data_IF_787168082993
#
_entry.id   IF_787168082993
#
_cell.length_a   1.000
_cell.length_b   1.000
_cell.length_c   1.000
_cell.angle_alpha   90.00
_cell.angle_beta   90.00
_cell.angle_gamma   90.00
#
_symmetry.space_group_name_H-M   'P 1'
#
loop_
_entity.id
_entity.type
_entity.pdbx_description
1 polymer ?
#
# COMPACT_ATOMS: atom_id res chain seq x y z
N UNK A 1 -65.96 -8.30 35.91
CA UNK A 1 -66.12 -7.64 35.09
C UNK A 1 -64.56 -6.72 34.27
N UNK A 2 -63.43 -7.79 33.79
CA UNK A 2 -62.71 -7.24 33.19
C UNK A 2 -62.55 -6.93 31.61
N UNK A 3 -61.98 -5.79 31.28
CA UNK A 3 -61.90 -5.37 30.30
C UNK A 3 -60.57 -5.21 29.88
N UNK A 4 -60.26 -6.60 28.81
CA UNK A 4 -59.24 -6.43 28.21
C UNK A 4 -58.62 -5.90 26.99
N UNK A 5 -57.79 -4.51 26.58
CA UNK A 5 -57.58 -4.49 25.38
C UNK A 5 -56.66 -4.87 24.80
N UNK A 6 -56.85 -5.42 23.96
CA UNK A 6 -55.85 -6.14 22.72
C UNK A 6 -54.84 -4.84 21.87
N UNK A 7 -54.14 -4.53 22.02
CA UNK A 7 -53.78 -3.45 21.02
C UNK A 7 -53.00 -4.16 19.62
N UNK A 8 -54.16 -3.96 18.64
CA UNK A 8 -54.02 -3.99 17.67
C UNK A 8 -52.42 -3.52 16.95
N UNK A 9 -51.91 -4.32 16.64
CA UNK A 9 -50.41 -4.72 15.83
C UNK A 9 -50.46 -4.26 14.20
N UNK A 10 -49.67 -2.57 14.90
CA UNK A 10 -48.76 -1.99 13.45
C UNK A 10 -47.99 -2.54 12.62
N UNK A 11 -48.12 -3.67 11.62
CA UNK A 11 -47.06 -3.82 11.03
C UNK A 11 -46.91 -2.34 10.19
N UNK A 12 -45.40 -1.77 9.86
CA UNK A 12 -45.45 -0.67 9.02
C UNK A 12 -44.94 -1.70 7.90
N UNK A 13 -45.99 -0.99 6.77
CA UNK A 13 -45.89 -1.50 5.27
C UNK A 13 -44.24 -0.84 4.66
N UNK A 14 -43.78 -1.84 4.69
CA UNK A 14 -42.16 -1.94 4.27
C UNK A 14 -42.16 -1.71 2.97
N UNK A 15 -41.44 -0.42 2.39
CA UNK A 15 -41.91 -0.22 0.86
C UNK A 15 -40.90 -1.11 0.51
N UNK A 16 -41.36 -1.57 -0.55
CA UNK A 16 -40.47 -2.76 -1.18
C UNK A 16 -39.28 -1.83 -2.70
N UNK A 17 -38.22 -1.17 -1.75
CA UNK A 17 -37.49 -0.39 -2.24
C UNK A 17 -36.41 -1.47 -3.40
N UNK A 18 -36.48 -1.07 -4.62
CA UNK A 18 -36.05 -1.60 -5.56
C UNK A 18 -34.37 -1.68 -5.37
N UNK A 19 -33.99 -2.78 -4.91
CA UNK A 19 -32.39 -3.03 -4.61
C UNK A 19 -31.91 -2.93 -6.55
N UNK A 20 -31.45 -1.76 -6.80
CA UNK A 20 -30.53 -1.68 -8.14
C UNK A 20 -29.50 -1.54 -7.52
N UNK A 21 -29.06 -3.35 -7.75
CA UNK A 21 -27.77 -3.48 -7.64
C UNK A 21 -26.99 -3.11 -8.56
N UNK A 22 -26.01 -2.00 -8.73
CA UNK A 22 -25.69 -1.20 -9.63
C UNK A 22 -24.45 -2.26 -9.28
N UNK A 23 -24.38 -3.06 -10.38
CA UNK A 23 -22.77 -3.84 -10.74
C UNK A 23 -21.94 -3.05 -10.56
N UNK A 24 -21.02 -2.40 -9.60
CA UNK A 24 -20.23 -1.42 -9.87
C UNK A 24 -19.06 -2.03 -10.96
N UNK A 25 -19.13 -2.09 -11.83
CA UNK A 25 -17.99 -2.09 -12.86
C UNK A 25 -18.07 -0.51 -13.55
N UNK A 26 -17.70 0.21 -12.72
CA UNK A 26 -16.99 1.54 -13.72
C UNK A 26 -15.91 1.48 -13.92
N UNK A 27 -15.33 1.86 -14.75
CA UNK A 27 -13.84 1.81 -15.34
C UNK A 27 -13.20 2.93 -14.52
N UNK A 28 -12.09 1.70 -13.36
CA UNK A 28 -11.54 2.55 -12.68
C UNK A 28 -10.13 3.58 -13.40
N UNK A 29 -10.18 4.54 -13.23
CA UNK A 29 -9.31 5.47 -14.49
C UNK A 29 -8.48 5.76 -13.21
N UNK A 30 -7.38 4.85 -13.81
CA UNK A 30 -5.97 5.03 -12.98
C UNK A 30 -5.00 6.29 -13.71
N UNK A 31 -4.88 7.09 -12.80
CA UNK A 31 -3.99 8.24 -12.78
C UNK A 31 -2.64 7.90 -13.24
N UNK A 32 -2.29 7.68 -14.54
CA UNK A 32 -0.90 7.50 -15.49
C UNK A 32 -0.31 8.61 -15.00
N UNK A 33 1.86 8.69 -14.38
CA UNK A 33 2.27 9.94 -14.60
C UNK A 33 3.44 9.29 -15.03
N UNK A 34 4.52 9.18 -15.81
CA UNK A 34 5.83 9.28 -16.66
C UNK A 34 6.44 10.73 -16.13
N UNK A 35 7.60 9.05 -15.90
CA UNK A 35 8.96 10.47 -15.46
C UNK A 35 10.11 10.06 -16.28
N UNK A 36 11.09 10.83 -16.70
CA UNK A 36 12.16 10.38 -17.59
C UNK A 36 13.53 10.91 -17.31
N UNK A 37 14.60 10.06 -17.04
CA UNK A 37 15.88 10.68 -16.66
C UNK A 37 16.22 11.36 -17.73
N UNK A 38 17.73 11.68 -18.27
CA UNK A 38 18.05 12.61 -16.67
C UNK A 38 17.51 13.52 -16.94
N UNK A 39 16.18 14.36 -17.47
CA UNK A 39 15.40 15.96 -17.26
C UNK A 39 14.85 15.39 -16.23
N UNK A 40 14.56 14.82 -15.33
CA UNK A 40 13.29 14.80 -14.49
C UNK A 40 14.32 14.17 -12.79
N UNK A 41 13.95 14.14 -11.93
CA UNK A 41 14.55 13.49 -10.38
C UNK A 41 13.16 12.37 -10.47
N UNK A 42 13.64 11.52 -11.21
CA UNK A 42 12.19 9.99 -10.86
C UNK A 42 12.95 9.23 -9.56
N UNK A 43 14.18 9.29 -8.70
CA UNK A 43 14.54 8.67 -7.81
C UNK A 43 13.67 9.57 -6.40
N UNK A 44 13.78 11.15 -6.78
CA UNK A 44 12.98 11.70 -5.49
C UNK A 44 11.30 11.57 -6.04
N UNK A 45 10.80 11.18 -6.81
CA UNK A 45 9.46 10.42 -7.07
C UNK A 45 9.28 9.54 -6.24
N UNK A 46 10.03 8.52 -6.67
CA UNK A 46 9.65 7.19 -5.77
C UNK A 46 10.05 7.32 -4.22
N UNK A 47 10.98 8.18 -4.00
CA UNK A 47 11.61 7.91 -2.56
C UNK A 47 10.14 8.85 -1.96
N UNK A 48 9.48 10.04 -2.19
CA UNK A 48 8.51 10.52 -1.99
C UNK A 48 7.25 9.61 -1.94
N UNK A 49 6.47 8.54 -3.21
CA UNK A 49 5.81 7.69 -3.01
C UNK A 49 5.96 6.70 -1.85
N UNK A 50 7.13 6.32 -1.54
CA UNK A 50 7.73 4.86 -0.20
C UNK A 50 7.54 5.88 1.29
N UNK A 51 7.55 7.36 1.04
CA UNK A 51 7.64 7.80 2.33
C UNK A 51 5.80 7.82 2.74
N UNK A 52 5.13 8.38 1.87
CA UNK A 52 3.58 8.79 2.12
C UNK A 52 2.73 7.32 1.70
N UNK A 53 3.64 6.03 1.55
CA UNK A 53 2.59 4.86 2.59
C UNK A 53 2.68 4.50 3.54
N UNK A 54 1.65 4.08 3.76
CA UNK A 54 0.60 3.83 5.06
C UNK A 54 0.61 2.24 5.72
N UNK A 55 0.67 1.59 4.60
CA UNK A 55 0.55 -0.11 5.62
C UNK A 55 1.53 -1.09 4.51
N UNK A 56 2.13 -0.72 3.72
CA UNK A 56 2.50 -1.82 2.86
C UNK A 56 3.30 -0.90 1.80
N UNK A 57 4.67 -2.00 1.29
CA UNK A 57 5.35 -1.58 0.00
C UNK A 57 5.74 -2.99 -0.31
N UNK A 58 5.91 -2.87 -1.29
CA UNK A 58 6.65 -4.35 -1.98
C UNK A 58 7.57 -3.53 -3.16
N UNK A 59 8.77 -4.25 -3.52
CA UNK A 59 9.29 -3.94 -4.33
C UNK A 59 10.19 -4.97 -4.72
N UNK A 60 9.99 -4.52 -6.61
CA UNK A 60 10.98 -5.27 -7.34
C UNK A 60 11.97 -4.81 -7.98
N UNK A 61 13.40 -4.89 -8.16
CA UNK A 61 14.66 -4.44 -8.22
C UNK A 61 16.09 -5.26 -9.17
N UNK A 62 16.66 -5.02 -9.97
CA UNK A 62 17.38 -5.71 -10.68
C UNK A 62 18.60 -4.93 -10.36
N UNK A 63 18.48 -3.61 -10.50
CA UNK A 63 19.33 -2.87 -9.46
C UNK A 63 19.26 -2.13 -8.23
N UNK A 64 19.93 -2.32 -6.88
CA UNK A 64 19.24 -2.20 -5.94
C UNK A 64 20.43 -1.56 -5.28
N UNK A 65 20.70 -0.23 -5.21
CA UNK A 65 21.85 0.56 -4.82
C UNK A 65 21.60 2.22 -4.60
N UNK A 66 20.70 2.28 -4.60
CA UNK A 66 20.24 3.58 -4.21
C UNK A 66 20.24 4.16 -2.64
N UNK A 67 20.81 4.95 -2.41
CA UNK A 67 21.23 4.89 -0.86
C UNK A 67 19.51 6.05 -0.28
N UNK A 68 19.14 6.47 -1.50
CA UNK A 68 18.37 7.46 -0.95
C UNK A 68 16.71 6.19 -0.92
N UNK A 69 16.33 5.69 -1.75
CA UNK A 69 15.33 4.71 -1.96
C UNK A 69 15.60 3.71 -0.61
N UNK A 70 16.95 3.60 -0.57
CA UNK A 70 16.88 3.04 1.07
C UNK A 70 16.83 3.24 1.99
N UNK A 71 17.11 4.27 2.35
CA UNK A 71 16.47 5.33 3.56
C UNK A 71 15.28 6.06 3.14
N UNK A 72 14.40 6.24 2.39
CA UNK A 72 13.03 6.27 2.50
C UNK A 72 12.38 4.30 3.03
N UNK A 73 12.67 3.25 2.43
CA UNK A 73 12.33 1.89 2.84
C UNK A 73 12.29 1.84 4.40
N UNK A 74 14.03 2.31 4.81
CA UNK A 74 13.92 2.15 6.40
C UNK A 74 13.05 2.28 7.04
N UNK A 75 13.20 4.23 6.66
CA UNK A 75 11.88 4.81 7.23
C UNK A 75 10.43 4.77 7.26
N UNK A 76 10.42 3.83 6.29
CA UNK A 76 8.87 3.12 6.39
C UNK A 76 8.85 2.32 7.27
N UNK A 77 9.65 1.18 7.15
CA UNK A 77 9.63 0.30 8.49
C UNK A 77 9.51 0.51 9.50
N UNK A 78 10.29 2.23 9.90
CA UNK A 78 9.98 2.66 11.48
C UNK A 78 8.78 3.29 11.89
N UNK A 79 8.02 3.65 10.53
CA UNK A 79 6.94 4.10 10.88
C UNK A 79 5.79 2.52 11.17
N UNK A 80 6.15 1.74 11.01
CA UNK A 80 5.79 -0.09 11.09
C UNK A 80 4.71 -0.21 9.29
N UNK A 81 5.59 0.27 8.33
CA UNK A 81 5.37 0.19 7.48
C UNK A 81 5.55 -1.91 6.80
N UNK A 82 4.73 -2.32 6.41
CA UNK A 82 5.42 -3.62 5.85
C UNK A 82 6.03 -3.41 4.64
N UNK A 83 7.26 -3.82 4.73
CA UNK A 83 8.25 -3.60 3.65
C UNK A 83 8.69 -5.36 2.86
N UNK A 84 8.35 -5.36 1.41
CA UNK A 84 8.84 -6.54 1.56
C UNK A 84 9.58 -6.88 -0.08
N UNK A 85 10.79 -6.92 -0.12
CA UNK A 85 11.64 -6.79 -1.51
C UNK A 85 12.17 -8.29 -2.02
N UNK A 86 12.08 -8.37 -3.30
CA UNK A 86 12.62 -9.14 -4.42
C UNK A 86 13.39 -8.53 -5.20
N UNK A 87 15.01 -9.32 -4.95
CA UNK A 87 15.97 -8.63 -5.86
C UNK A 87 16.70 -10.10 -6.52
N UNK A 88 16.94 -9.29 -8.14
CA UNK A 88 17.38 -10.27 -9.36
C UNK A 88 18.60 -10.88 -8.74
N UNK A 89 18.44 -12.20 -8.63
CA UNK A 89 19.92 -13.01 -8.10
C UNK A 89 20.61 -12.81 -8.84
N UNK A 90 21.06 -12.55 -10.02
CA UNK A 90 22.38 -11.88 -10.36
C UNK A 90 23.28 -10.96 -10.22
N UNK A 91 22.35 -10.04 -9.71
CA UNK A 91 23.45 -8.64 -8.88
C UNK A 91 23.17 -8.89 -7.62
N UNK A 92 23.16 -9.99 -6.79
CA UNK A 92 23.24 -10.21 -5.45
C UNK A 92 24.75 -9.71 -4.92
N UNK A 93 25.21 -10.06 -5.71
CA UNK A 93 26.96 -10.19 -5.71
C UNK A 93 28.11 -8.61 -6.28
N UNK A 94 27.27 -7.80 -5.97
CA UNK A 94 28.47 -6.46 -6.48
C UNK A 94 28.09 -5.36 -5.92
N UNK A 95 29.26 -5.95 -4.73
CA UNK A 95 29.32 -4.81 -3.35
C UNK A 95 29.78 -3.46 -4.13
N UNK A 96 29.53 -2.70 -3.91
CA UNK A 96 29.42 -1.50 -3.40
C UNK A 96 29.46 -1.09 -2.28
N UNK A 97 31.07 -1.12 -2.00
CA UNK A 97 31.93 -0.89 -0.69
C UNK A 97 31.01 0.19 0.06
N UNK A 98 30.44 -0.16 1.46
CA UNK A 98 29.55 0.73 2.17
C UNK A 98 28.71 0.72 2.63
N UNK A 99 27.55 -0.32 2.19
CA UNK A 99 26.37 -0.81 2.38
C UNK A 99 26.03 -1.97 2.21
N UNK A 100 26.40 -3.20 2.65
CA UNK A 100 25.70 -4.33 2.40
C UNK A 100 24.18 -4.13 2.09
N UNK A 101 23.71 -4.70 1.01
CA UNK A 101 22.20 -4.50 1.01
C UNK A 101 21.66 -5.49 1.95
N UNK A 102 20.90 -4.98 3.07
CA UNK A 102 20.05 -5.58 3.91
C UNK A 102 19.08 -6.84 3.40
N UNK A 103 18.84 -8.03 3.86
CA UNK A 103 18.42 -9.23 3.15
C UNK A 103 16.99 -8.91 3.73
N UNK A 104 15.95 -8.89 2.65
CA UNK A 104 14.51 -8.84 3.29
C UNK A 104 14.48 -8.47 4.67
N UNK A 105 15.15 -9.56 5.24
CA UNK A 105 15.05 -9.95 6.66
C UNK A 105 15.56 -8.93 7.66
N UNK A 106 16.45 -8.13 6.98
CA UNK A 106 17.27 -7.34 7.55
C UNK A 106 16.70 -5.92 7.67
N UNK A 107 15.99 -5.45 6.67
CA UNK A 107 14.53 -4.88 7.01
C UNK A 107 13.82 -5.02 8.26
N UNK A 108 13.67 -5.83 8.54
CA UNK A 108 12.81 -6.03 9.96
C UNK A 108 12.93 -5.64 11.42
N UNK A 109 14.34 -5.64 11.28
CA UNK A 109 14.64 -5.19 12.89
C UNK A 109 14.86 -3.90 13.37
N UNK A 110 14.24 -3.32 14.12
CA UNK A 110 14.07 -2.23 14.33
C UNK A 110 15.73 -2.06 15.82
N UNK A 111 16.47 -1.10 15.01
CA UNK A 111 17.32 -0.61 15.74
C UNK A 111 18.76 -1.07 15.58
N UNK A 112 19.69 -0.98 14.43
CA UNK A 112 20.58 -1.24 14.22
C UNK A 112 21.21 -0.12 13.12
#
# INVERSE_FOLDING_TARGET
MRAIILPLLLLPLIPLVPSTTEAAGGAETALVTACFVPAQDCEAQISASISRARSQVYVQAYGFTSTKILRALREAVARGVKVSVILDKSNRQKRYSGAECPSANDLRQPGA
#
